data_IF_098907687669
#
_entry.id   IF_098907687669
#
_cell.length_a   1.000
_cell.length_b   1.000
_cell.length_c   1.000
_cell.angle_alpha   90.00
_cell.angle_beta   90.00
_cell.angle_gamma   90.00
#
_symmetry.space_group_name_H-M   'P 1'
#
loop_
_entity.id
_entity.type
_entity.pdbx_description
1 polymer ?
#
# COMPACT_ATOMS: atom_id res chain seq x y z
N UNK A 1 -7.67 29.01 -2.19
CA UNK A 1 -6.19 28.80 -2.08
C UNK A 1 -5.76 28.11 -1.07
N UNK A 2 -5.76 28.53 0.51
CA UNK A 2 -5.39 27.92 1.47
C UNK A 2 -5.68 26.36 2.01
N UNK A 3 -6.83 26.46 1.50
CA UNK A 3 -8.02 24.86 1.67
C UNK A 3 -7.51 24.11 0.52
N UNK A 4 -7.16 24.28 -0.72
CA UNK A 4 -6.78 23.70 -1.42
C UNK A 4 -5.39 22.93 -1.40
N UNK A 5 -4.48 23.79 -0.84
CA UNK A 5 -2.82 23.32 -0.36
C UNK A 5 -2.95 22.43 1.07
N UNK A 6 -4.01 22.66 1.47
CA UNK A 6 -4.32 21.76 2.89
C UNK A 6 -4.49 20.19 2.21
N UNK A 7 -5.42 20.72 1.59
CA UNK A 7 -6.30 19.36 0.98
C UNK A 7 -4.82 18.96 -0.06
N UNK A 8 -4.21 19.40 -0.13
CA UNK A 8 -3.30 18.47 -1.62
C UNK A 8 -2.10 17.65 -0.24
N UNK A 9 -1.60 18.70 0.73
CA UNK A 9 -0.67 18.45 1.38
C UNK A 9 -0.78 16.92 2.04
N UNK A 10 -2.03 17.31 2.89
CA UNK A 10 -2.85 16.58 3.97
C UNK A 10 -2.59 15.18 3.39
N UNK A 11 -3.80 15.27 2.29
CA UNK A 11 -3.77 13.95 0.97
C UNK A 11 -2.86 12.89 1.27
N UNK A 12 -1.33 13.83 0.23
CA UNK A 12 -0.09 13.57 0.06
C UNK A 12 0.48 13.09 0.91
N UNK A 13 0.11 13.40 1.96
CA UNK A 13 0.98 12.85 3.34
C UNK A 13 0.27 11.56 4.21
N UNK A 14 -1.05 11.68 3.53
CA UNK A 14 -1.83 10.06 4.20
C UNK A 14 -1.38 9.28 3.38
N UNK A 15 -1.46 9.38 1.86
CA UNK A 15 -0.92 8.23 1.18
C UNK A 15 0.72 7.49 1.57
N UNK A 16 0.92 8.75 1.89
CA UNK A 16 2.95 8.47 2.03
C UNK A 16 2.84 7.31 3.22
N UNK A 17 1.96 7.89 4.28
CA UNK A 17 2.01 7.24 5.71
C UNK A 17 1.30 5.91 5.62
N UNK A 18 0.44 6.04 4.38
CA UNK A 18 0.07 4.46 4.39
C UNK A 18 0.79 3.17 3.93
N UNK A 19 2.41 3.71 3.80
CA UNK A 19 3.20 2.74 3.38
C UNK A 19 3.82 2.20 4.52
N UNK A 20 3.71 2.62 5.79
CA UNK A 20 4.29 2.63 6.85
C UNK A 20 3.08 1.71 7.75
N UNK A 21 1.73 2.06 7.69
CA UNK A 21 0.71 1.54 8.74
C UNK A 21 -0.46 0.63 7.12
N UNK A 22 0.41 -0.16 6.98
CA UNK A 22 -0.04 -1.26 5.59
C UNK A 22 -2.19 -1.33 6.36
N UNK A 23 -3.27 -0.86 5.87
CA UNK A 23 -4.08 -1.13 6.65
C UNK A 23 -5.60 -0.67 5.72
N UNK A 24 -5.13 -0.03 4.46
CA UNK A 24 -5.60 0.90 3.59
C UNK A 24 -6.49 2.02 3.97
N UNK A 25 -6.55 2.55 5.55
CA UNK A 25 -6.92 3.70 6.25
C UNK A 25 -6.20 4.71 5.66
N UNK A 26 -5.71 4.92 5.60
CA UNK A 26 -4.62 6.27 5.55
C UNK A 26 -4.76 6.57 4.02
N UNK A 27 -5.21 5.58 3.27
CA UNK A 27 -4.94 5.69 1.83
C UNK A 27 -6.39 6.28 0.86
N UNK A 28 -7.13 5.48 1.58
CA UNK A 28 -8.72 5.92 1.59
C UNK A 28 -8.55 7.55 1.92
N UNK A 29 -8.48 7.67 3.13
CA UNK A 29 -8.49 8.99 3.50
C UNK A 29 -8.10 9.95 2.88
N UNK A 30 -6.42 9.66 2.49
CA UNK A 30 -5.73 10.58 1.19
C UNK A 30 -6.21 10.76 0.03
N UNK A 31 -6.69 10.05 -0.39
CA UNK A 31 -7.69 9.63 -1.97
C UNK A 31 -9.21 11.00 -1.42
N UNK A 32 -9.65 10.96 -0.27
CA UNK A 32 -10.90 11.58 0.00
C UNK A 32 -10.01 13.01 -0.24
N UNK A 33 -8.92 13.39 0.34
CA UNK A 33 -8.47 14.61 0.45
C UNK A 33 -7.95 15.54 -1.09
N UNK A 34 -7.73 14.37 -1.55
CA UNK A 34 -7.07 14.45 -2.87
C UNK A 34 -8.51 14.86 -3.79
N UNK A 35 -9.19 14.32 -3.69
CA UNK A 35 -10.43 14.64 -4.42
C UNK A 35 -11.34 15.92 -3.53
N UNK A 36 -11.76 16.13 -2.24
CA UNK A 36 -11.65 17.20 -2.40
C UNK A 36 -10.98 19.02 -2.33
N UNK A 37 -9.67 18.35 -2.64
CA UNK A 37 -8.50 19.50 -3.51
C UNK A 37 -9.29 19.80 -5.24
N UNK A 38 -9.27 18.12 -5.71
CA UNK A 38 -9.96 18.82 -6.64
C UNK A 38 -11.28 19.69 -7.09
N UNK A 39 -12.14 19.03 -6.39
CA UNK A 39 -13.59 19.91 -6.50
C UNK A 39 -13.01 20.91 -5.97
N UNK A 40 -12.07 21.25 -4.67
CA UNK A 40 -11.96 23.12 -4.20
C UNK A 40 -11.69 23.40 -5.92
N UNK A 41 -10.46 22.99 -6.62
CA UNK A 41 -10.19 23.26 -7.91
C UNK A 41 -10.75 23.95 -8.89
N UNK A 42 -12.19 23.35 -9.22
CA UNK A 42 -12.91 23.16 -9.87
C UNK A 42 -13.94 24.51 -9.45
N UNK A 43 -14.42 24.41 -8.15
CA UNK A 43 -14.86 25.88 -7.51
C UNK A 43 -14.12 27.23 -7.49
N UNK A 44 -12.75 27.08 -7.05
CA UNK A 44 -12.37 28.34 -7.20
C UNK A 44 -11.80 28.33 -8.55
N UNK A 45 -11.26 27.97 -9.21
CA UNK A 45 -10.15 28.42 -10.63
C UNK A 45 -10.98 27.84 -11.85
N UNK A 46 -12.40 27.44 -11.72
CA UNK A 46 -12.80 27.03 -12.75
C UNK A 46 -12.23 25.74 -12.95
N UNK A 47 -13.04 25.36 -14.36
CA UNK A 47 -13.01 23.85 -15.21
C UNK A 47 -11.38 23.36 -15.73
N UNK A 48 -11.05 24.67 -16.04
CA UNK A 48 -9.54 24.16 -17.05
C UNK A 48 -8.89 24.22 -15.45
N UNK A 49 -8.40 24.72 -14.67
CA UNK A 49 -7.77 24.08 -13.64
C UNK A 49 -8.27 23.58 -12.89
N UNK A 50 -9.40 22.53 -12.58
CA UNK A 50 -9.57 21.87 -11.89
C UNK A 50 -9.40 20.54 -12.54
N UNK A 51 -9.24 20.48 -14.27
CA UNK A 51 -9.27 19.51 -14.64
C UNK A 51 -7.89 19.27 -14.40
N UNK A 52 -6.71 20.09 -14.53
CA UNK A 52 -5.32 19.98 -14.80
C UNK A 52 -4.89 19.25 -13.15
N UNK A 53 -5.42 19.98 -12.11
CA UNK A 53 -5.45 19.19 -11.22
C UNK A 53 -5.74 18.04 -10.78
N UNK A 54 -6.95 17.61 -11.37
CA UNK A 54 -7.09 16.16 -11.33
C UNK A 54 -6.23 15.30 -12.02
N UNK A 55 -6.13 15.70 -13.26
CA UNK A 55 -5.15 14.81 -14.24
C UNK A 55 -3.59 14.45 -13.65
N UNK A 56 -3.63 15.61 -13.11
CA UNK A 56 -1.88 16.00 -12.53
C UNK A 56 -2.16 15.01 -10.87
N UNK A 57 -3.07 14.33 -10.42
CA UNK A 57 -3.15 13.58 -9.06
C UNK A 57 -3.52 12.41 -9.43
N UNK A 58 -4.26 11.80 -10.60
CA UNK A 58 -4.25 10.61 -11.39
C UNK A 58 -3.12 10.19 -11.84
N UNK A 59 -2.09 10.93 -12.60
CA UNK A 59 -1.31 10.55 -13.50
C UNK A 59 0.17 10.71 -12.06
N UNK A 60 0.09 11.45 -11.03
CA UNK A 60 1.36 11.62 -10.33
C UNK A 60 0.80 10.34 -9.06
N UNK A 61 -0.39 10.08 -8.68
CA UNK A 61 -1.06 8.62 -7.76
C UNK A 61 -0.83 7.44 -8.85
N UNK A 62 -1.09 7.64 -10.11
CA UNK A 62 -0.77 5.99 -10.60
C UNK A 62 0.79 5.86 -10.92
N UNK A 63 1.40 6.57 -11.45
CA UNK A 63 2.81 6.40 -11.21
C UNK A 63 3.68 6.25 -9.93
N UNK A 64 3.01 6.99 -8.69
CA UNK A 64 3.89 6.70 -7.62
C UNK A 64 3.25 4.96 -7.06
N UNK A 65 1.98 5.08 -7.20
CA UNK A 65 1.83 3.31 -7.29
C UNK A 65 2.40 2.39 -7.71
N UNK A 66 2.45 2.64 -9.21
CA UNK A 66 3.64 1.42 -10.08
C UNK A 66 4.70 1.42 -9.35
N UNK A 67 5.59 2.91 -9.20
CA UNK A 67 6.68 2.91 -8.56
C UNK A 67 6.75 2.13 -7.41
N UNK A 68 5.76 2.33 -6.51
CA UNK A 68 5.70 1.56 -4.94
C UNK A 68 5.64 0.28 -4.99
N UNK A 69 4.80 -0.80 -6.01
CA UNK A 69 4.76 -1.64 -5.91
C UNK A 69 5.80 -2.30 -6.91
N UNK A 70 6.85 -1.57 -7.66
CA UNK A 70 7.97 -2.23 -8.43
C UNK A 70 9.41 -2.23 -7.41
N UNK A 71 9.75 -0.91 -6.50
CA UNK A 71 10.55 -0.54 -5.87
C UNK A 71 9.93 -1.25 -4.46
N UNK A 72 8.93 -1.01 -3.73
CA UNK A 72 9.20 -1.47 -2.34
C UNK A 72 9.39 -2.75 -2.20
N UNK A 73 9.04 -3.78 -2.81
CA UNK A 73 9.86 -5.30 -2.36
C UNK A 73 11.13 -4.71 -2.59
N UNK A 74 12.01 -4.23 -2.55
CA UNK A 74 13.41 -3.63 -2.73
C UNK A 74 14.12 -3.21 -2.10
N UNK A 75 13.12 -2.51 -1.52
CA UNK A 75 13.35 -1.74 0.10
C UNK A 75 13.72 -2.46 1.20
N UNK A 76 14.39 -2.14 2.23
CA UNK A 76 14.81 -3.05 3.64
C UNK A 76 13.38 -3.14 4.59
N UNK A 77 12.60 -2.37 4.26
CA UNK A 77 11.17 -2.56 5.03
C UNK A 77 10.60 -3.70 4.24
N UNK A 78 10.09 -3.43 2.85
CA UNK A 78 9.65 -4.43 1.60
C UNK A 78 10.49 -5.85 2.02
N UNK A 79 11.44 -5.75 2.27
CA UNK A 79 11.89 -7.66 2.10
C UNK A 79 11.89 -7.96 3.65
N UNK A 80 11.45 -7.38 4.89
CA UNK A 80 11.17 -7.48 6.02
C UNK A 80 9.48 -7.78 5.89
N UNK A 81 8.65 -7.80 5.33
CA UNK A 81 6.95 -7.90 5.32
C UNK A 81 6.50 -9.03 3.90
N UNK A 82 7.34 -9.26 3.17
CA UNK A 82 7.22 -10.33 1.74
C UNK A 82 8.62 -11.45 2.38
N UNK A 83 8.21 -12.43 2.07
CA UNK A 83 8.74 -13.81 2.49
C UNK A 83 9.42 -13.89 1.32
N UNK A 84 10.97 -14.25 1.61
CA UNK A 84 11.28 -14.27 0.45
C UNK A 84 11.46 -15.91 -0.15
N UNK A 85 11.08 -15.65 -1.37
CA UNK A 85 10.58 -17.05 -2.27
C UNK A 85 11.83 -17.91 -2.60
N UNK A 86 12.88 -17.43 -2.11
CA UNK A 86 14.33 -18.25 -2.28
C UNK A 86 14.82 -18.59 -0.78
N UNK A 87 14.14 -18.78 0.52
CA UNK A 87 14.19 -18.88 1.40
C UNK A 87 13.32 -20.87 1.02
N UNK A 88 14.42 -21.63 1.09
CA UNK A 88 14.46 -23.03 1.22
C UNK A 88 14.12 -23.57 2.52
N UNK A 89 12.57 -24.13 2.80
CA UNK A 89 12.88 -23.92 4.24
C UNK A 89 13.31 -25.62 4.47
N UNK A 90 14.45 -25.15 5.40
CA UNK A 90 15.56 -26.60 5.58
C UNK A 90 14.34 -26.86 6.92
N UNK A 91 14.49 -28.64 6.80
CA UNK A 91 13.80 -29.02 7.71
C UNK A 91 14.76 -29.14 9.18
N UNK A 92 14.36 -29.32 9.63
CA UNK A 92 14.88 -29.54 11.12
C UNK A 92 15.51 -30.86 11.13
N UNK A 93 16.79 -30.64 12.09
CA UNK A 93 17.73 -32.33 11.71
C UNK A 93 17.30 -33.20 12.81
N UNK A 94 17.05 -34.24 12.48
CA UNK A 94 16.78 -35.59 13.06
C UNK A 94 15.10 -35.68 12.95
N UNK A 95 15.11 -35.32 11.48
CA UNK A 95 13.30 -35.73 11.15
C UNK A 95 13.54 -37.24 10.78
N UNK A 96 13.90 -37.71 10.80
CA UNK A 96 14.36 -39.25 10.31
C UNK A 96 13.46 -39.99 11.28
N UNK A 97 14.01 -39.95 12.78
CA UNK A 97 13.07 -40.45 13.99
C UNK A 97 11.56 -40.54 13.52
N UNK A 98 10.94 -39.66 12.53
CA UNK A 98 9.39 -39.65 12.44
C UNK A 98 8.86 -40.23 11.49
N UNK A 99 9.82 -40.77 10.42
CA UNK A 99 9.74 -41.58 9.31
C UNK A 99 9.05 -42.86 9.41
N UNK A 100 8.06 -43.15 8.63
CA UNK A 100 6.81 -44.32 8.99
C UNK A 100 6.19 -44.29 10.17
N UNK A 101 6.02 -42.79 10.84
CA UNK A 101 5.34 -42.76 11.78
C UNK A 101 4.10 -42.17 11.21
N UNK A 102 2.64 -42.14 12.11
CA UNK A 102 1.23 -41.17 11.66
C UNK A 102 1.44 -40.66 12.68
N UNK A 103 1.27 -39.04 11.85
CA UNK A 103 0.85 -38.22 12.69
C UNK A 103 -0.81 -37.78 12.56
N UNK A 104 -1.42 -37.63 13.58
CA UNK A 104 -3.18 -37.69 13.68
C UNK A 104 -2.65 -35.71 14.77
N UNK A 105 -4.02 -35.24 14.09
CA UNK A 105 -3.88 -34.13 13.74
C UNK A 105 -5.18 -33.81 15.38
N UNK A 106 -4.55 -32.64 16.55
CA UNK A 106 -5.10 -32.73 17.69
C UNK A 106 -6.46 -31.63 17.41
N UNK A 107 -6.84 -31.05 16.00
CA UNK A 107 -7.48 -30.46 15.54
C UNK A 107 -8.32 -30.84 14.38
N UNK A 108 -9.48 -30.52 13.95
CA UNK A 108 -9.89 -30.99 12.66
C UNK A 108 -9.12 -29.81 11.79
N UNK A 109 -8.56 -30.16 10.73
CA UNK A 109 -8.44 -29.69 9.74
C UNK A 109 -9.12 -28.70 8.97
N UNK A 110 -8.97 -27.42 9.10
CA UNK A 110 -9.72 -26.52 8.18
C UNK A 110 -8.89 -26.63 6.73
N UNK A 111 -10.15 -26.64 5.37
CA UNK A 111 -9.68 -27.04 4.58
C UNK A 111 -9.47 -25.84 3.58
#
# INVERSE_FOLDING_TARGET
MTLLLALLIAGITLLLAEVFLPGMVAGVLGVVFLLGAAVTGFAEFGPKVGSLILMTELLAGTILTILWMRYFPKTPLGKKYILDPSATAQAPAGLEKWVNREGVSLTDLRP
#
